data_IF_129268231707
#
_entry.id   IF_129268231707
#
_cell.length_a   1.000
_cell.length_b   1.000
_cell.length_c   1.000
_cell.angle_alpha   90.00
_cell.angle_beta   90.00
_cell.angle_gamma   90.00
#
_symmetry.space_group_name_H-M   'P 1'
#
loop_
_entity.id
_entity.type
_entity.pdbx_description
1 polymer ?
#
# COMPACT_ATOMS: atom_id res chain seq x y z
N UNK A 1 -31.27 47.98 -6.75
CA UNK A 1 -32.19 47.29 -6.88
C UNK A 1 -32.88 47.57 -5.99
N UNK A 2 -34.03 47.38 -5.84
CA UNK A 2 -35.07 47.60 -4.95
C UNK A 2 -35.66 46.39 -4.67
N UNK A 3 -35.63 45.62 -3.64
CA UNK A 3 -36.23 44.57 -3.06
C UNK A 3 -38.33 44.37 -3.03
N UNK A 4 -38.16 43.30 -3.66
CA UNK A 4 -40.10 43.48 -3.88
C UNK A 4 -40.34 42.06 -2.94
N UNK A 5 -41.07 42.58 -1.99
CA UNK A 5 -41.55 41.34 -0.21
C UNK A 5 -42.84 40.81 -1.13
N UNK A 6 -42.77 39.29 -1.18
CA UNK A 6 -43.31 38.39 -2.01
C UNK A 6 -44.78 38.00 -0.50
N UNK A 7 -44.27 37.36 0.48
CA UNK A 7 -44.86 37.51 1.33
C UNK A 7 -45.23 39.13 2.40
N UNK A 8 -46.12 39.39 2.38
CA UNK A 8 -46.32 40.90 2.96
C UNK A 8 -47.32 40.37 4.08
N UNK A 9 -47.66 40.99 5.41
CA UNK A 9 -48.43 40.77 6.06
C UNK A 9 -49.88 41.64 5.48
N UNK A 10 -50.87 41.92 4.90
CA UNK A 10 -52.03 43.03 4.26
C UNK A 10 -53.19 43.13 5.29
N UNK A 11 -54.24 44.17 5.42
CA UNK A 11 -55.09 44.01 5.87
C UNK A 11 -56.38 43.14 5.47
N UNK A 12 -57.21 42.87 5.42
CA UNK A 12 -58.27 42.03 4.62
C UNK A 12 -59.12 42.39 3.45
N UNK A 13 -59.03 43.70 3.51
CA UNK A 13 -59.25 45.30 2.59
C UNK A 13 -58.44 45.38 1.29
N UNK A 14 -56.82 44.77 1.23
CA UNK A 14 -56.02 45.01 0.64
C UNK A 14 -56.46 44.17 -0.61
N UNK A 15 -55.95 45.09 -1.56
CA UNK A 15 -55.69 44.24 -3.04
C UNK A 15 -54.30 43.02 -2.65
N UNK A 16 -54.52 42.17 -3.46
CA UNK A 16 -53.74 40.70 -3.21
C UNK A 16 -52.56 41.16 -4.23
N UNK A 17 -51.28 40.92 -3.13
CA UNK A 17 -49.41 41.52 -3.46
C UNK A 17 -49.40 40.40 -4.37
N UNK A 18 -49.66 39.02 -4.27
CA UNK A 18 -49.14 37.97 -5.17
C UNK A 18 -49.93 38.04 -6.24
N UNK A 19 -48.69 38.69 -7.17
CA UNK A 19 -49.22 38.50 -8.99
C UNK A 19 -48.78 36.70 -9.62
N UNK A 20 -49.17 35.83 -10.51
CA UNK A 20 -49.35 34.73 -11.20
C UNK A 20 -47.54 34.83 -11.25
N UNK A 21 -47.12 36.13 -11.55
CA UNK A 21 -45.41 35.70 -11.66
C UNK A 21 -44.89 35.59 -10.42
N UNK A 22 -45.12 35.80 -9.13
CA UNK A 22 -44.54 35.33 -8.21
C UNK A 22 -45.12 33.86 -7.72
N UNK A 23 -46.28 33.84 -7.86
CA UNK A 23 -46.28 32.31 -7.60
C UNK A 23 -46.00 31.32 -8.97
N UNK A 24 -45.74 31.92 -10.18
CA UNK A 24 -44.93 30.73 -10.67
C UNK A 24 -42.99 31.08 -10.35
N UNK A 25 -42.75 31.77 -9.97
CA UNK A 25 -41.36 31.89 -9.08
C UNK A 25 -41.28 31.17 -8.18
N UNK A 26 -42.33 31.05 -7.13
CA UNK A 26 -42.46 30.30 -5.97
C UNK A 26 -42.47 28.44 -6.94
N UNK A 27 -43.45 28.26 -7.54
CA UNK A 27 -43.68 26.75 -7.94
C UNK A 27 -42.21 26.18 -8.69
N UNK A 28 -40.96 26.62 -9.64
CA UNK A 28 -40.53 27.20 -9.95
C UNK A 28 -39.00 26.73 -9.40
N UNK A 29 -39.03 27.68 -8.05
CA UNK A 29 -37.87 26.87 -6.72
C UNK A 29 -38.68 25.89 -6.49
N UNK A 30 -39.69 25.45 -6.39
CA UNK A 30 -40.41 24.25 -5.47
C UNK A 30 -39.48 22.98 -6.48
N UNK A 31 -39.60 23.42 -7.75
CA UNK A 31 -39.12 22.51 -9.18
C UNK A 31 -37.75 21.91 -9.12
N UNK A 32 -37.12 22.69 -8.11
CA UNK A 32 -35.18 22.81 -8.48
C UNK A 32 -34.59 23.30 -9.42
N UNK A 33 -35.32 24.75 -10.17
CA UNK A 33 -34.93 25.84 -10.76
C UNK A 33 -33.62 26.17 -10.26
N UNK A 34 -32.71 26.33 -11.34
CA UNK A 34 -31.38 26.17 -11.36
C UNK A 34 -31.48 27.39 -12.25
N UNK A 35 -31.36 29.31 -11.94
CA UNK A 35 -32.07 30.50 -12.82
C UNK A 35 -33.73 29.91 -13.26
N UNK A 36 -33.50 30.68 -13.92
CA UNK A 36 -35.27 31.21 -14.68
C UNK A 36 -35.64 29.25 -15.21
N UNK A 37 -35.00 28.91 -15.76
CA UNK A 37 -34.48 27.35 -16.41
C UNK A 37 -35.17 26.25 -16.11
N UNK A 38 -37.04 25.87 -15.63
CA UNK A 38 -36.88 25.03 -15.21
C UNK A 38 -38.48 24.73 -15.50
N UNK A 39 -38.40 23.51 -16.57
CA UNK A 39 -39.73 22.90 -17.22
C UNK A 39 -39.90 21.31 -17.17
N UNK A 40 -41.19 21.17 -17.37
CA UNK A 40 -41.45 19.83 -17.25
C UNK A 40 -42.58 18.95 -16.91
N UNK A 41 -43.11 17.78 -17.15
CA UNK A 41 -44.40 17.65 -16.73
C UNK A 41 -43.90 16.83 -15.22
N UNK A 42 -45.11 17.58 -14.40
CA UNK A 42 -45.67 16.98 -12.83
C UNK A 42 -45.82 15.86 -12.92
N UNK A 43 -45.36 14.96 -11.97
CA UNK A 43 -45.51 13.89 -11.54
C UNK A 43 -46.96 13.14 -10.91
N UNK A 44 -48.04 14.12 -11.86
CA UNK A 44 -49.27 13.94 -11.34
C UNK A 44 -50.64 13.34 -12.62
N UNK A 45 -51.70 12.93 -12.20
CA UNK A 45 -52.89 12.54 -13.33
C UNK A 45 -51.79 10.92 -14.10
N UNK A 46 -52.40 11.12 -15.28
CA UNK A 46 -51.86 10.42 -16.17
C UNK A 46 -50.25 10.37 -17.12
N UNK A 47 -49.51 11.46 -16.56
CA UNK A 47 -48.23 11.94 -16.51
C UNK A 47 -48.34 12.70 -18.19
N UNK A 48 -49.54 13.36 -18.51
CA UNK A 48 -49.45 13.56 -20.13
C UNK A 48 -48.98 12.85 -21.14
N UNK A 49 -49.09 11.34 -20.38
CA UNK A 49 -48.62 10.26 -21.66
C UNK A 49 -49.43 10.55 -22.79
N UNK A 50 -48.53 9.94 -23.90
CA UNK A 50 -48.86 10.02 -25.24
C UNK A 50 -48.75 9.00 -25.68
N UNK A 51 -50.13 8.64 -26.91
CA UNK A 51 -50.70 7.56 -27.57
C UNK A 51 -51.14 7.83 -28.37
N UNK A 52 -51.31 7.02 -29.58
CA UNK A 52 -51.59 7.42 -31.01
C UNK A 52 -53.17 6.53 -30.92
N UNK A 53 -54.20 7.28 -31.16
CA UNK A 53 -55.51 6.89 -31.49
C UNK A 53 -56.16 5.85 -32.59
N UNK A 54 -55.41 7.38 -33.69
CA UNK A 54 -55.56 6.93 -35.50
C UNK A 54 -54.52 7.00 -35.80
N UNK A 55 -54.16 7.23 -37.05
CA UNK A 55 -53.65 7.55 -38.30
C UNK A 55 -53.24 8.94 -38.29
N UNK A 56 -54.47 9.95 -38.14
CA UNK A 56 -54.28 11.48 -37.83
C UNK A 56 -54.58 11.86 -36.36
N UNK A 57 -54.86 11.17 -35.49
CA UNK A 57 -54.91 11.77 -33.88
C UNK A 57 -53.83 11.08 -32.82
N UNK A 58 -53.65 11.91 -31.97
CA UNK A 58 -52.88 11.26 -31.10
C UNK A 58 -53.35 12.13 -29.71
N UNK A 59 -53.48 11.09 -28.40
CA UNK A 59 -54.27 11.29 -27.53
C UNK A 59 -53.19 12.19 -26.05
N UNK A 60 -53.09 13.26 -25.57
CA UNK A 60 -52.52 13.16 -24.48
C UNK A 60 -52.92 12.25 -22.99
N UNK A 61 -52.99 11.89 -22.25
CA UNK A 61 -53.58 11.59 -21.30
C UNK A 61 -53.43 13.05 -19.75
N UNK A 62 -54.40 12.87 -19.05
CA UNK A 62 -54.43 14.26 -17.91
C UNK A 62 -52.87 14.04 -17.22
N UNK A 63 -52.51 15.29 -16.51
CA UNK A 63 -51.70 15.65 -15.94
C UNK A 63 -51.32 17.08 -15.90
N UNK A 64 -49.94 17.57 -15.59
CA UNK A 64 -49.76 18.91 -15.83
C UNK A 64 -48.40 19.19 -16.20
N UNK A 65 -48.47 20.35 -16.80
CA UNK A 65 -47.04 20.68 -16.95
C UNK A 65 -46.72 22.01 -16.86
N UNK A 66 -45.38 22.32 -16.07
CA UNK A 66 -44.63 24.15 -15.74
C UNK A 66 -43.99 23.84 -16.59
N UNK A 67 -44.10 25.50 -17.10
CA UNK A 67 -43.10 26.15 -18.23
C UNK A 67 -42.69 27.35 -17.28
N UNK A 68 -41.25 27.15 -16.86
CA UNK A 68 -40.96 28.12 -16.08
C UNK A 68 -41.81 28.59 -14.74
N UNK A 69 -42.10 27.31 -14.04
CA UNK A 69 -43.39 27.71 -13.05
C UNK A 69 -44.52 28.02 -13.05
N UNK A 70 -44.88 28.48 -14.50
CA UNK A 70 -46.67 28.70 -14.72
C UNK A 70 -46.56 27.32 -15.24
N UNK A 71 -47.97 26.99 -14.81
CA UNK A 71 -48.66 25.46 -14.28
C UNK A 71 -49.92 25.74 -15.76
N UNK A 72 -49.79 25.04 -16.88
CA UNK A 72 -50.91 24.50 -17.60
C UNK A 72 -51.72 22.69 -17.33
N UNK A 73 -52.36 22.64 -16.73
CA UNK A 73 -53.04 21.29 -16.50
C UNK A 73 -53.96 20.78 -17.67
N UNK A 74 -53.99 19.25 -18.01
CA UNK A 74 -54.78 17.86 -18.86
C UNK A 74 -55.70 17.78 -17.60
N UNK A 75 -57.53 18.20 -17.53
CA UNK A 75 -57.72 17.67 -16.42
C UNK A 75 -58.40 15.85 -16.63
N UNK A 76 -58.48 15.85 -17.84
CA UNK A 76 -58.71 14.98 -18.87
C UNK A 76 -58.18 14.58 -20.00
N UNK A 77 -57.88 13.31 -20.42
CA UNK A 77 -57.19 13.25 -21.65
C UNK A 77 -57.39 13.84 -22.96
N UNK A 78 -56.52 14.92 -23.62
CA UNK A 78 -57.23 15.56 -24.46
C UNK A 78 -56.18 15.17 -26.14
N UNK A 79 -57.39 15.19 -27.23
CA UNK A 79 -57.13 14.45 -28.63
C UNK A 79 -56.70 15.75 -29.19
N UNK A 80 -55.58 15.81 -29.82
CA UNK A 80 -54.81 16.67 -30.55
C UNK A 80 -54.74 15.77 -32.43
N UNK A 81 -55.76 16.41 -33.11
CA UNK A 81 -55.82 15.99 -35.03
C UNK A 81 -54.37 16.40 -35.51
N UNK A 82 -53.25 15.37 -35.86
CA UNK A 82 -52.33 15.55 -36.78
C UNK A 82 -52.40 15.64 -38.07
N UNK A 83 -52.37 16.57 -38.77
CA UNK A 83 -52.39 16.44 -40.66
C UNK A 83 -52.07 15.46 -41.06
N UNK A 84 -52.51 14.95 -42.14
CA UNK A 84 -51.94 13.91 -43.11
C UNK A 84 -50.66 13.82 -43.27
N UNK A 85 -49.40 12.96 -43.62
CA UNK A 85 -48.37 13.36 -44.05
C UNK A 85 -48.27 13.44 -45.43
N UNK A 86 -47.52 13.09 -46.39
CA UNK A 86 -46.83 13.10 -47.73
C UNK A 86 -46.69 11.63 -48.20
N UNK A 87 -46.96 11.35 -48.95
CA UNK A 87 -46.06 9.97 -49.55
C UNK A 87 -45.00 10.13 -49.77
N UNK A 88 -43.71 9.42 -49.01
CA UNK A 88 -42.37 9.66 -49.88
C UNK A 88 -42.04 10.75 -48.86
N UNK A 89 -42.29 11.00 -47.96
CA UNK A 89 -41.76 12.26 -47.37
C UNK A 89 -42.24 12.07 -45.94
N UNK A 90 -40.89 12.72 -44.72
CA UNK A 90 -41.23 12.97 -43.51
C UNK A 90 -41.22 13.84 -42.83
N UNK A 91 -41.81 14.06 -41.89
CA UNK A 91 -42.45 15.00 -41.04
C UNK A 91 -42.34 14.93 -39.28
N UNK A 92 -41.79 16.02 -38.48
CA UNK A 92 -42.00 15.82 -37.56
C UNK A 92 -42.67 16.74 -36.87
N UNK A 93 -43.94 16.95 -36.16
CA UNK A 93 -44.85 17.82 -35.95
C UNK A 93 -44.67 17.86 -33.88
N UNK A 94 -45.02 18.76 -33.65
CA UNK A 94 -45.10 19.09 -31.80
C UNK A 94 -46.19 19.53 -31.46
N UNK A 95 -46.16 18.40 -30.31
CA UNK A 95 -47.18 19.08 -29.25
C UNK A 95 -46.73 20.09 -28.34
N UNK A 96 -47.32 21.30 -28.29
CA UNK A 96 -46.43 22.37 -27.61
C UNK A 96 -47.35 22.92 -26.63
N UNK A 97 -47.14 23.49 -25.23
CA UNK A 97 -47.45 24.29 -24.31
C UNK A 97 -47.13 25.50 -24.72
N UNK A 98 -47.99 26.25 -25.06
CA UNK A 98 -48.34 27.58 -25.18
C UNK A 98 -48.56 28.69 -23.96
N UNK A 99 -47.56 29.53 -23.65
CA UNK A 99 -47.96 30.66 -22.86
C UNK A 99 -47.95 31.77 -23.77
N UNK A 100 -48.85 32.57 -23.71
CA UNK A 100 -48.82 33.95 -24.10
C UNK A 100 -49.63 35.10 -22.98
N UNK A 101 -48.51 35.97 -22.51
CA UNK A 101 -49.17 36.98 -21.51
C UNK A 101 -50.53 37.57 -22.51
N UNK A 102 -51.07 38.30 -21.35
CA UNK A 102 -52.06 38.76 -21.87
C UNK A 102 -52.72 39.87 -21.22
N UNK A 103 -53.27 40.99 -21.11
CA UNK A 103 -54.18 41.45 -20.57
C UNK A 103 -55.72 42.04 -20.55
N UNK A 104 -57.02 41.32 -19.65
CA UNK A 104 -56.19 41.58 -18.61
C UNK A 104 -55.70 40.04 -17.45
N UNK A 105 -55.46 38.80 -18.73
CA UNK A 105 -55.35 37.66 -18.49
C UNK A 105 -54.27 37.36 -19.46
N UNK A 106 -53.35 36.46 -19.15
CA UNK A 106 -52.61 35.42 -19.81
C UNK A 106 -52.94 34.55 -20.12
N UNK A 107 -52.90 33.60 -21.66
CA UNK A 107 -53.35 32.63 -22.25
C UNK A 107 -52.78 31.18 -22.15
N UNK A 108 -52.74 30.11 -21.69
CA UNK A 108 -52.60 28.87 -21.72
C UNK A 108 -53.23 27.88 -23.04
N UNK A 109 -52.58 27.55 -23.56
CA UNK A 109 -53.07 26.38 -24.58
C UNK A 109 -51.92 25.12 -25.02
N UNK A 110 -52.56 24.12 -25.25
CA UNK A 110 -52.10 23.03 -26.06
C UNK A 110 -52.21 23.26 -27.15
N UNK A 111 -51.36 23.03 -28.33
CA UNK A 111 -51.45 23.07 -29.88
C UNK A 111 -50.24 22.33 -30.29
N UNK A 112 -50.89 21.95 -31.75
CA UNK A 112 -50.01 21.07 -32.99
C UNK A 112 -49.57 22.00 -33.22
N UNK A 113 -47.74 22.62 -33.21
CA UNK A 113 -46.83 22.98 -34.47
C UNK A 113 -46.26 21.95 -35.25
N UNK A 114 -47.04 21.94 -36.58
CA UNK A 114 -46.81 21.48 -37.96
C UNK A 114 -45.24 21.50 -38.56
N UNK A 115 -44.19 20.61 -38.56
CA UNK A 115 -43.31 20.51 -39.36
C UNK A 115 -43.27 20.97 -40.33
N UNK A 116 -42.20 20.96 -41.25
CA UNK A 116 -41.84 20.64 -42.84
C UNK A 116 -41.81 19.49 -43.13
N UNK A 117 -42.65 19.40 -44.42
CA UNK A 117 -42.19 18.08 -45.08
C UNK A 117 -41.08 18.06 -45.63
N UNK A 118 -40.23 16.53 -45.58
CA UNK A 118 -38.99 16.51 -46.11
C UNK A 118 -38.62 14.89 -46.52
N UNK A 119 -37.23 14.62 -46.61
CA UNK A 119 -36.41 14.03 -46.38
C UNK A 119 -35.95 13.19 -45.40
N UNK A 120 -35.87 13.90 -44.21
CA UNK A 120 -35.71 13.98 -43.10
C UNK A 120 -36.43 14.85 -41.93
N UNK A 121 -36.24 14.16 -41.00
CA UNK A 121 -37.48 14.35 -39.51
C UNK A 121 -36.29 16.12 -39.38
N UNK A 122 -37.03 17.25 -39.49
CA UNK A 122 -36.90 18.34 -39.01
C UNK A 122 -37.59 18.81 -37.84
N UNK A 123 -37.07 19.10 -36.99
CA UNK A 123 -37.70 19.99 -35.53
C UNK A 123 -38.29 21.41 -35.95
N UNK A 124 -39.42 21.81 -35.61
CA UNK A 124 -40.22 23.18 -35.66
C UNK A 124 -39.47 23.63 -34.76
N UNK A 125 -39.66 24.98 -35.48
CA UNK A 125 -38.67 25.99 -34.09
C UNK A 125 -40.04 26.77 -33.51
N UNK A 126 -39.71 26.69 -32.26
CA UNK A 126 -40.31 27.37 -31.05
C UNK A 126 -40.17 28.40 -30.47
N UNK A 127 -40.91 29.45 -30.39
CA UNK A 127 -40.69 30.99 -29.53
C UNK A 127 -40.64 30.42 -28.20
N UNK A 128 -39.23 30.97 -27.52
CA UNK A 128 -38.59 31.01 -25.86
C UNK A 128 -38.38 32.16 -25.37
N UNK A 129 -39.11 32.94 -24.87
CA UNK A 129 -38.70 34.15 -24.63
C UNK A 129 -38.83 34.01 -22.93
N UNK A 130 -38.17 34.43 -22.29
CA UNK A 130 -37.65 34.08 -20.99
C UNK A 130 -38.91 34.84 -20.29
N UNK A 131 -39.82 34.28 -19.39
CA UNK A 131 -41.02 35.18 -18.92
C UNK A 131 -40.34 35.98 -17.37
N UNK A 132 -39.55 35.62 -16.51
CA UNK A 132 -38.99 35.91 -15.74
C UNK A 132 -38.30 37.27 -16.45
N UNK A 133 -38.16 37.31 -17.78
CA UNK A 133 -37.28 38.67 -17.76
C UNK A 133 -37.88 39.42 -18.76
N UNK A 134 -39.25 39.16 -18.56
CA UNK A 134 -40.50 40.16 -19.67
C UNK A 134 -41.04 39.44 -21.17
N UNK A 135 -40.64 38.34 -21.21
CA UNK A 135 -40.92 37.74 -22.31
C UNK A 135 -42.80 37.23 -22.58
N UNK A 136 -43.01 37.90 -23.51
CA UNK A 136 -44.05 37.64 -23.52
C UNK A 136 -45.10 36.91 -24.30
N UNK A 137 -44.08 35.66 -24.67
CA UNK A 137 -44.54 34.57 -25.55
C UNK A 137 -43.39 33.52 -25.38
N UNK A 138 -44.11 32.47 -24.98
CA UNK A 138 -42.84 31.12 -24.52
C UNK A 138 -43.89 29.87 -25.20
N UNK A 139 -43.16 28.89 -25.45
CA UNK A 139 -43.74 27.53 -26.41
C UNK A 139 -42.90 26.60 -25.97
N UNK A 140 -43.12 25.41 -25.25
CA UNK A 140 -42.45 24.53 -24.99
C UNK A 140 -42.85 23.16 -25.22
N UNK A 141 -42.09 22.27 -26.26
CA UNK A 141 -42.49 21.13 -26.76
C UNK A 141 -42.41 19.89 -25.32
N UNK A 142 -43.60 19.41 -25.45
CA UNK A 142 -44.41 18.31 -24.88
C UNK A 142 -44.40 16.95 -25.27
N UNK A 143 -44.13 16.81 -26.53
CA UNK A 143 -44.36 15.31 -27.34
C UNK A 143 -43.71 16.18 -28.64
N UNK A 144 -43.43 15.18 -29.63
CA UNK A 144 -42.59 14.74 -31.02
C UNK A 144 -44.25 13.81 -31.89
N UNK A 145 -44.30 13.83 -32.67
CA UNK A 145 -44.98 13.11 -33.43
C UNK A 145 -44.39 13.42 -35.05
N UNK A 146 -43.82 12.03 -35.53
CA UNK A 146 -43.18 11.57 -36.38
C UNK A 146 -44.18 10.92 -37.37
N UNK A 147 -43.90 11.66 -38.63
CA UNK A 147 -44.63 11.18 -39.89
C UNK A 147 -43.87 10.57 -41.15
N UNK A 148 -44.17 9.27 -41.24
CA UNK A 148 -43.19 8.79 -42.71
C UNK A 148 -44.47 8.34 -43.73
N UNK A 149 -44.61 9.13 -45.02
CA UNK A 149 -45.74 8.81 -45.84
C UNK A 149 -46.42 9.33 -45.20
N UNK A 150 -48.10 8.94 -45.45
CA UNK A 150 -49.13 9.42 -45.11
C UNK A 150 -49.52 9.51 -43.20
N UNK A 151 -49.03 8.59 -42.75
CA UNK A 151 -49.09 8.32 -41.07
C UNK A 151 -48.27 8.46 -40.04
N UNK A 152 -48.79 8.30 -38.98
CA UNK A 152 -48.15 8.70 -37.67
C UNK A 152 -47.25 7.17 -37.61
N UNK A 153 -46.31 7.70 -37.60
CA UNK A 153 -45.15 6.51 -36.88
C UNK A 153 -44.74 6.31 -35.85
N UNK A 154 -44.53 7.60 -35.27
CA UNK A 154 -43.79 7.35 -33.66
C UNK A 154 -44.63 8.96 -33.02
N UNK A 155 -44.43 8.52 -31.66
CA UNK A 155 -45.14 9.52 -30.72
C UNK A 155 -44.21 9.32 -29.43
N UNK A 156 -43.39 10.93 -29.01
CA UNK A 156 -42.93 10.19 -28.05
C UNK A 156 -42.65 11.85 -26.74
N UNK A 157 -42.80 11.47 -25.80
CA UNK A 157 -42.76 12.80 -24.78
C UNK A 157 -40.97 13.05 -24.80
N UNK A 158 -40.64 14.60 -25.23
CA UNK A 158 -39.59 15.11 -25.29
C UNK A 158 -39.39 16.10 -24.25
N UNK A 159 -40.02 16.15 -23.56
CA UNK A 159 -39.63 17.03 -22.29
C UNK A 159 -39.32 16.18 -21.14
N UNK A 160 -38.74 16.91 -19.80
CA UNK A 160 -38.68 15.51 -18.08
C UNK A 160 -39.91 15.94 -17.78
N UNK A 161 -40.40 14.54 -17.39
CA UNK A 161 -41.03 14.16 -16.22
C UNK A 161 -40.51 14.50 -15.01
N UNK A 162 -40.69 15.47 -13.74
CA UNK A 162 -40.41 15.71 -12.79
C UNK A 162 -40.40 13.96 -12.15
N UNK A 163 -39.47 14.24 -10.82
CA UNK A 163 -39.71 12.65 -9.80
C UNK A 163 -40.25 13.53 -8.51
N UNK A 164 -41.21 12.64 -8.32
CA UNK A 164 -42.25 12.93 -7.28
C UNK A 164 -40.88 12.66 -6.18
N UNK A 165 -41.42 12.94 -4.36
CA UNK A 165 -40.59 12.40 -3.38
C UNK A 165 -40.64 11.23 -3.11
N UNK A 166 -41.68 10.82 -3.48
CA UNK A 166 -42.16 8.78 -3.79
C UNK A 166 -41.29 8.09 -4.37
N UNK A 167 -40.95 8.71 -5.12
CA UNK A 167 -39.73 8.05 -6.30
C UNK A 167 -38.60 8.14 -5.94
N UNK A 168 -38.37 9.47 -5.09
CA UNK A 168 -36.98 9.77 -4.58
C UNK A 168 -36.89 8.28 -3.42
N UNK A 169 -37.94 8.44 -3.12
CA UNK A 169 -37.74 7.52 -1.29
C UNK A 169 -37.52 6.02 -2.27
N UNK A 170 -37.99 5.78 -3.46
CA UNK A 170 -37.73 4.53 -3.80
C UNK A 170 -36.53 4.54 -4.40
N UNK A 171 -35.52 5.50 -4.56
CA UNK A 171 -34.32 5.60 -5.03
C UNK A 171 -33.30 5.54 -4.15
N UNK A 172 -33.53 5.82 -2.77
CA UNK A 172 -32.50 5.55 -1.96
C UNK A 172 -33.43 4.36 -0.72
N UNK A 173 -34.17 3.34 -1.04
CA UNK A 173 -34.30 1.98 -0.64
C UNK A 173 -32.76 1.47 -0.81
N UNK A 174 -32.89 0.06 0.49
CA UNK A 174 -31.46 -0.58 0.31
C UNK A 174 -31.16 -1.41 -0.96
N UNK A 175 -32.34 -2.52 -1.44
CA UNK A 175 -32.08 -2.88 -2.92
C UNK A 175 -31.69 -1.84 -3.86
N UNK A 176 -32.22 -0.19 -4.57
CA UNK A 176 -31.92 0.26 -5.30
C UNK A 176 -30.43 0.62 -4.82
N UNK A 177 -30.36 1.29 -3.58
CA UNK A 177 -28.97 1.98 -2.97
C UNK A 177 -27.73 0.62 -3.62
N UNK A 178 -28.13 -0.34 -2.91
CA UNK A 178 -27.43 -1.84 -3.26
C UNK A 178 -26.91 -2.22 -5.50
N UNK A 179 -28.19 -1.54 -5.84
CA UNK A 179 -27.95 -2.19 -6.99
C UNK A 179 -27.03 -0.84 -7.42
N UNK A 180 -27.23 0.86 -7.23
CA UNK A 180 -26.70 1.68 -7.72
C UNK A 180 -25.09 1.35 -7.54
N UNK A 181 -24.89 0.84 -6.00
CA UNK A 181 -23.93 0.77 -5.75
C UNK A 181 -22.52 -0.56 -6.39
N UNK A 182 -23.35 -1.09 -6.73
CA UNK A 182 -22.61 -2.71 -7.46
C UNK A 182 -22.49 -2.08 -9.00
N UNK A 183 -23.25 -0.81 -9.38
CA UNK A 183 -22.37 -0.30 -10.34
C UNK A 183 -20.79 0.43 -10.30
N UNK A 184 -20.61 1.32 -9.39
CA UNK A 184 -19.39 1.87 -9.02
C UNK A 184 -18.41 1.10 -8.27
N UNK A 185 -18.46 -0.04 -8.22
CA UNK A 185 -17.38 -0.73 -7.03
C UNK A 185 -16.88 -1.96 -8.51
N UNK A 186 -15.72 -2.24 -8.03
CA UNK A 186 -15.02 -3.01 -8.76
C UNK A 186 -15.48 -4.67 -8.99
N UNK A 187 -14.67 -5.78 -9.93
CA UNK A 187 -14.28 -6.44 -10.41
C UNK A 187 -15.32 -7.20 -10.31
N UNK A 188 -17.03 -7.38 -11.09
CA UNK A 188 -17.68 -8.88 -10.76
C UNK A 188 -18.96 -8.47 -10.00
N UNK A 189 -18.84 -7.20 -9.36
CA UNK A 189 -19.48 -6.48 -8.88
C UNK A 189 -18.74 -5.45 -7.62
N UNK A 190 -18.56 -6.13 -6.83
CA UNK A 190 -17.01 -5.98 -6.44
C UNK A 190 -16.77 -4.75 -4.97
N UNK A 191 -17.88 -5.00 -4.39
CA UNK A 191 -17.69 -4.30 -2.82
C UNK A 191 -16.86 -5.01 -2.03
N UNK A 192 -15.25 -6.14 -3.20
CA UNK A 192 -14.44 -5.85 -2.63
C UNK A 192 -13.35 -5.66 -1.68
N UNK A 193 -13.73 -5.08 -0.96
CA UNK A 193 -12.75 -3.89 -0.07
C UNK A 193 -11.53 -4.22 0.38
N UNK A 194 -10.90 -5.93 0.18
CA UNK A 194 -9.90 -6.69 0.66
C UNK A 194 -9.09 -7.31 -0.49
N UNK A 195 -8.69 -6.59 -1.43
CA UNK A 195 -7.60 -6.85 -2.45
C UNK A 195 -6.44 -6.79 -1.69
N UNK A 196 -5.74 -7.74 -1.40
CA UNK A 196 -4.02 -7.67 -1.11
C UNK A 196 -3.33 -8.15 -2.86
N UNK A 197 -2.95 -7.10 -2.58
CA UNK A 197 -1.90 -6.90 -3.90
C UNK A 197 -2.40 -7.12 -5.57
N UNK A 198 -3.53 -6.89 -5.61
CA UNK A 198 -4.85 -6.79 -6.53
C UNK A 198 -4.72 -8.37 -7.22
N UNK A 199 -5.16 -9.10 -5.78
CA UNK A 199 -5.59 -10.63 -6.14
C UNK A 199 -6.48 -10.87 -4.97
N UNK A 200 -7.73 -11.20 -6.03
CA UNK A 200 -8.74 -12.11 -4.73
C UNK A 200 -8.15 -12.94 -3.65
N UNK A 201 -9.15 -13.42 -2.91
CA UNK A 201 -8.99 -14.16 -1.74
C UNK A 201 -8.49 -15.37 -2.05
N UNK A 202 -8.88 -16.34 -2.98
CA UNK A 202 -8.85 -17.09 -3.63
C UNK A 202 -7.56 -17.80 -4.58
N UNK A 203 -6.62 -16.28 -4.48
CA UNK A 203 -5.09 -16.77 -5.37
C UNK A 203 -4.32 -16.98 -4.58
N UNK A 204 -4.82 -17.00 -3.06
CA UNK A 204 -4.02 -17.45 -1.89
C UNK A 204 -4.43 -19.29 -1.37
N UNK A 205 -3.21 -19.89 -1.27
CA UNK A 205 -3.36 -21.12 -0.55
C UNK A 205 -4.26 -20.80 0.85
N UNK A 206 -5.31 -21.41 1.45
CA UNK A 206 -5.33 -21.59 2.77
C UNK A 206 -4.33 -22.32 3.48
N UNK A 207 -4.57 -22.03 5.07
CA UNK A 207 -3.81 -23.07 5.84
C UNK A 207 -3.75 -24.36 6.00
N UNK A 208 -5.04 -24.57 5.75
CA UNK A 208 -5.06 -26.19 4.72
C UNK A 208 -4.32 -26.88 4.48
N UNK A 209 -4.52 -25.71 2.84
CA UNK A 209 -3.60 -26.52 1.56
C UNK A 209 -2.17 -27.52 2.04
N UNK A 210 -2.20 -28.51 1.64
CA UNK A 210 -1.54 -29.30 2.04
C UNK A 210 -1.11 -30.40 0.45
N UNK A 211 0.32 -30.42 0.29
CA UNK A 211 0.70 -30.97 -1.10
C UNK A 211 0.87 -32.77 -0.70
N UNK A 212 0.69 -33.58 0.34
CA UNK A 212 0.89 -34.50 0.72
C UNK A 212 -0.13 -35.79 -0.09
N UNK A 213 -0.75 -35.22 -0.72
CA UNK A 213 -1.70 -36.30 -1.94
C UNK A 213 -1.18 -36.04 -3.56
N UNK A 214 -0.23 -34.88 -3.92
CA UNK A 214 0.33 -35.25 -5.23
C UNK A 214 1.50 -34.86 -5.29
N UNK A 215 2.17 -34.40 -4.11
CA UNK A 215 3.75 -34.55 -3.87
C UNK A 215 3.80 -35.66 -3.16
N UNK A 216 5.02 -36.43 -2.80
CA UNK A 216 5.69 -36.62 -1.78
C UNK A 216 6.03 -35.94 -1.01
N UNK A 217 6.00 -35.81 0.33
CA UNK A 217 6.15 -35.47 1.24
C UNK A 217 7.72 -35.08 1.36
N UNK A 218 8.29 -34.43 2.16
CA UNK A 218 9.78 -34.51 2.68
C UNK A 218 10.44 -35.98 2.99
N UNK A 219 9.39 -36.58 4.18
CA UNK A 219 10.02 -37.91 4.86
C UNK A 219 8.94 -38.88 4.29
N UNK A 220 8.18 -38.76 2.97
CA UNK A 220 7.46 -40.00 2.30
C UNK A 220 8.61 -40.39 1.38
N UNK A 221 7.95 -41.70 1.60
CA UNK A 221 8.57 -42.87 0.43
C UNK A 221 8.21 -43.40 -0.73
N UNK A 222 8.32 -43.15 -2.20
CA UNK A 222 7.78 -43.41 -2.91
C UNK A 222 6.97 -44.67 -3.26
N UNK A 223 5.87 -45.01 -3.72
CA UNK A 223 5.15 -46.49 -4.08
C UNK A 223 5.74 -47.18 -4.78
N UNK A 224 6.67 -46.64 -6.01
CA UNK A 224 7.33 -47.72 -6.90
C UNK A 224 8.91 -47.43 -6.09
N UNK A 225 9.52 -47.32 -5.02
CA UNK A 225 10.43 -47.10 -4.43
C UNK A 225 10.98 -48.97 -4.36
N UNK A 226 10.21 -49.78 -4.08
CA UNK A 226 10.24 -51.20 -4.35
C UNK A 226 10.77 -51.50 -6.07
N UNK A 227 10.64 -50.56 -6.88
CA UNK A 227 11.50 -51.41 -8.19
C UNK A 227 12.63 -50.55 -7.74
N UNK A 228 13.34 -49.91 -6.83
CA UNK A 228 14.85 -49.53 -6.62
C UNK A 228 14.62 -50.37 -5.44
N UNK A 229 14.09 -51.91 -5.62
CA UNK A 229 14.53 -52.55 -3.96
C UNK A 229 14.70 -51.86 -2.56
N UNK A 230 13.72 -50.73 -2.58
CA UNK A 230 12.59 -50.34 -1.17
C UNK A 230 14.22 -49.68 -0.42
N UNK A 231 14.74 -49.04 -0.76
CA UNK A 231 15.96 -48.09 0.07
C UNK A 231 15.40 -46.95 0.23
N UNK A 232 15.11 -46.92 1.71
CA UNK A 232 15.01 -45.78 2.34
C UNK A 232 16.35 -45.37 3.00
N UNK A 233 16.25 -43.90 3.79
CA UNK A 233 17.61 -43.59 3.84
C UNK A 233 17.68 -43.99 5.52
N UNK A 234 17.19 -44.87 6.34
CA UNK A 234 17.17 -44.80 7.53
C UNK A 234 17.07 -46.36 7.85
N UNK A 235 18.42 -46.89 8.43
CA UNK A 235 18.86 -48.13 9.16
C UNK A 235 18.93 -49.60 8.18
N UNK A 236 20.64 -49.60 8.41
CA UNK A 236 20.99 -50.97 7.67
C UNK A 236 20.65 -52.01 8.38
N UNK A 237 19.83 -53.16 7.66
CA UNK A 237 20.28 -54.81 8.35
C UNK A 237 21.00 -55.30 6.74
N UNK A 238 22.31 -55.74 7.11
CA UNK A 238 22.72 -56.90 6.43
C UNK A 238 22.54 -57.46 4.78
N UNK A 239 23.00 -57.38 3.66
CA UNK A 239 23.00 -58.21 2.75
C UNK A 239 22.93 -57.73 0.93
N UNK A 240 23.01 -56.25 1.13
CA UNK A 240 22.72 -55.89 -0.46
C UNK A 240 23.80 -54.45 -1.11
N UNK A 241 25.59 -54.92 -0.25
CA UNK A 241 26.22 -54.07 -1.30
C UNK A 241 27.03 -54.91 -2.95
N UNK A 242 26.58 -54.05 -4.17
CA UNK A 242 27.51 -55.29 -4.99
C UNK A 242 29.34 -55.53 -4.33
N UNK A 243 29.31 -54.95 -3.47
CA UNK A 243 31.01 -54.99 -3.19
C UNK A 243 30.37 -55.64 -1.76
N UNK A 244 31.09 -56.49 -1.06
CA UNK A 244 31.61 -57.06 0.27
C UNK A 244 32.34 -56.42 1.04
N UNK A 245 32.22 -55.63 1.64
CA UNK A 245 32.90 -54.70 2.73
C UNK A 245 33.25 -55.50 4.14
N UNK A 246 34.33 -55.99 4.78
CA UNK A 246 34.55 -56.50 6.28
C UNK A 246 33.34 -55.29 6.99
N UNK A 247 33.20 -55.78 8.30
CA UNK A 247 32.87 -55.24 9.66
C UNK A 247 33.58 -53.45 9.57
N UNK A 248 35.00 -53.35 9.22
CA UNK A 248 35.87 -52.22 9.14
C UNK A 248 35.61 -51.37 8.16
N UNK A 249 35.06 -51.71 7.17
CA UNK A 249 34.59 -51.08 5.81
C UNK A 249 35.68 -51.36 4.82
N UNK A 250 36.97 -51.79 4.79
CA UNK A 250 37.44 -52.65 4.11
C UNK A 250 37.52 -53.26 2.93
N UNK A 251 37.41 -53.37 1.47
CA UNK A 251 37.45 -54.14 0.38
C UNK A 251 38.56 -54.75 0.09
N UNK A 252 38.77 -56.20 0.12
CA UNK A 252 39.81 -57.06 -0.46
C UNK A 252 39.65 -57.77 -1.76
N UNK A 253 40.70 -57.43 -2.28
CA UNK A 253 40.98 -58.08 -3.58
C UNK A 253 41.07 -59.37 -3.85
N UNK A 254 41.12 -60.10 -3.24
CA UNK A 254 41.07 -61.39 -2.76
C UNK A 254 39.88 -62.30 -3.13
N UNK A 255 38.70 -61.35 -3.11
CA UNK A 255 37.25 -61.76 -3.51
C UNK A 255 36.94 -61.05 -4.77
N UNK A 256 37.30 -60.84 -5.62
CA UNK A 256 37.61 -60.59 -7.08
C UNK A 256 38.39 -61.30 -8.04
N UNK A 257 37.66 -61.86 -8.84
CA UNK A 257 37.86 -62.89 -10.49
C UNK A 257 37.78 -62.20 -12.02
N UNK A 258 38.27 -62.59 -12.53
CA UNK A 258 38.40 -61.81 -14.11
C UNK A 258 38.88 -62.89 -14.88
N UNK A 259 37.61 -63.34 -15.29
CA UNK A 259 38.01 -64.59 -16.54
C UNK A 259 38.38 -65.66 -15.93
N UNK A 260 38.17 -66.28 -14.67
CA UNK A 260 38.94 -67.40 -13.89
C UNK A 260 40.14 -67.21 -13.17
N UNK A 261 41.01 -65.99 -13.57
CA UNK A 261 41.96 -65.54 -12.84
C UNK A 261 41.91 -64.52 -11.70
N UNK A 262 42.26 -64.55 -10.04
CA UNK A 262 42.26 -64.25 -9.24
C UNK A 262 43.23 -62.96 -9.54
N UNK A 263 42.26 -61.72 -8.94
CA UNK A 263 42.96 -60.28 -9.68
C UNK A 263 44.41 -59.66 -8.99
N UNK A 264 44.20 -60.89 -7.98
CA UNK A 264 46.22 -60.33 -7.31
C UNK A 264 47.13 -61.05 -7.73
N UNK A 265 46.63 -61.95 -9.05
CA UNK A 265 47.55 -62.76 -9.86
C UNK A 265 47.90 -62.83 -11.30
N UNK A 266 47.00 -61.23 -11.33
CA UNK A 266 47.11 -60.68 -12.89
C UNK A 266 47.64 -58.91 -12.34
N UNK A 267 47.14 -58.66 -11.58
CA UNK A 267 47.75 -57.17 -11.12
C UNK A 267 48.84 -57.12 -9.67
N UNK A 268 49.79 -55.99 -10.24
CA UNK A 268 50.51 -56.01 -8.95
C UNK A 268 50.62 -55.30 -7.57
N UNK A 269 50.40 -56.22 -6.65
CA UNK A 269 49.79 -55.74 -5.10
C UNK A 269 51.20 -55.02 -4.38
N UNK A 270 50.25 -54.28 -3.15
CA UNK A 270 50.56 -52.84 -2.94
C UNK A 270 51.76 -52.73 -2.41
N UNK A 271 52.57 -53.51 -1.95
CA UNK A 271 54.13 -53.74 -1.95
C UNK A 271 55.53 -54.07 -3.10
N UNK A 272 54.32 -54.28 -4.43
CA UNK A 272 55.39 -54.30 -5.84
C UNK A 272 55.16 -53.06 -6.46
N UNK A 273 56.79 -52.90 -6.62
CA UNK A 273 56.86 -52.10 -7.36
C UNK A 273 57.49 -52.39 -9.02
N UNK A 274 56.29 -51.61 -10.02
CA UNK A 274 57.00 -51.75 -11.24
C UNK A 274 57.99 -51.40 -12.28
N UNK A 275 58.64 -51.89 -12.80
CA UNK A 275 59.61 -52.19 -13.33
C UNK A 275 60.29 -50.63 -13.77
N UNK A 276 59.20 -50.05 -14.51
CA UNK A 276 60.09 -48.73 -14.73
C UNK A 276 59.32 -47.59 -14.02
N UNK A 277 58.80 -47.71 -12.62
CA UNK A 277 58.06 -46.35 -12.16
C UNK A 277 58.87 -46.03 -11.91
N UNK A 278 60.20 -45.31 -11.89
CA UNK A 278 60.83 -43.90 -12.01
C UNK A 278 60.89 -43.30 -13.14
N UNK A 279 60.06 -43.63 -14.78
CA UNK A 279 60.41 -43.26 -15.17
C UNK A 279 58.76 -42.27 -15.70
N UNK A 280 58.50 -41.21 -15.34
CA UNK A 280 57.18 -40.46 -15.82
C UNK A 280 57.03 -40.18 -17.69
N UNK A 281 56.74 -40.53 -18.39
CA UNK A 281 56.36 -40.27 -19.74
C UNK A 281 57.63 -40.56 -20.63
N UNK A 282 58.44 -41.51 -20.38
CA UNK A 282 59.77 -41.54 -21.19
C UNK A 282 61.04 -41.22 -20.39
N UNK A 283 60.78 -39.76 -19.41
CA UNK A 283 62.08 -39.27 -19.16
C UNK A 283 62.62 -39.62 -17.77
N UNK A 284 63.82 -39.42 -17.59
CA UNK A 284 63.98 -39.55 -16.21
C UNK A 284 63.39 -38.36 -14.80
N UNK A 285 63.87 -38.71 -13.51
CA UNK A 285 63.52 -38.09 -12.93
C UNK A 285 63.77 -36.68 -12.55
N UNK A 286 65.08 -35.94 -13.22
CA UNK A 286 65.74 -35.04 -13.15
C UNK A 286 65.37 -34.18 -14.29
N UNK A 287 64.02 -34.68 -15.13
CA UNK A 287 63.60 -34.09 -16.41
C UNK A 287 62.64 -33.12 -15.69
N UNK A 288 62.25 -33.06 -14.24
CA UNK A 288 60.73 -32.53 -13.72
C UNK A 288 61.58 -31.64 -12.34
N UNK A 289 61.06 -30.81 -12.03
CA UNK A 289 61.84 -29.64 -11.38
C UNK A 289 61.38 -30.28 -9.82
N UNK A 290 62.82 -29.63 -9.04
CA UNK A 290 63.03 -30.02 -7.39
C UNK A 290 61.64 -29.33 -6.61
N UNK A 291 61.31 -29.40 -5.86
CA UNK A 291 60.24 -28.46 -4.81
C UNK A 291 60.57 -27.91 -4.33
N UNK A 292 62.08 -26.93 -4.61
CA UNK A 292 62.24 -25.48 -4.56
C UNK A 292 62.19 -24.98 -6.13
N UNK A 293 60.54 -24.54 -6.25
CA UNK A 293 61.03 -23.40 -7.46
C UNK A 293 60.35 -21.91 -7.03
N UNK A 294 60.89 -21.03 -7.29
CA UNK A 294 59.89 -19.83 -7.12
C UNK A 294 58.96 -19.80 -7.92
N UNK A 295 58.11 -18.98 -7.77
CA UNK A 295 56.73 -18.58 -8.19
C UNK A 295 56.49 -17.07 -9.01
N UNK A 296 57.63 -16.39 -8.66
CA UNK A 296 57.60 -15.22 -9.51
C UNK A 296 57.03 -14.82 -10.55
N UNK A 297 57.50 -16.25 -11.47
CA UNK A 297 56.83 -15.92 -12.69
C UNK A 297 55.00 -16.32 -13.10
N UNK A 298 54.82 -16.87 -12.21
CA UNK A 298 53.66 -16.57 -12.56
C UNK A 298 52.11 -16.17 -11.64
N UNK A 299 52.71 -15.61 -10.62
CA UNK A 299 51.76 -15.11 -9.35
C UNK A 299 52.33 -13.47 -9.26
N UNK A 300 51.93 -12.55 -9.13
CA UNK A 300 52.34 -11.20 -8.85
C UNK A 300 52.65 -11.11 -6.92
N UNK A 301 54.19 -10.86 -6.88
CA UNK A 301 54.79 -10.50 -5.66
C UNK A 301 53.75 -9.53 -4.73
N UNK A 302 53.82 -9.51 -3.16
CA UNK A 302 52.97 -9.20 -2.66
C UNK A 302 53.32 -7.49 -2.92
N UNK A 303 54.28 -6.75 -3.67
CA UNK A 303 54.43 -5.25 -3.79
C UNK A 303 54.47 -4.96 -5.04
N UNK A 304 54.03 -6.25 -6.26
CA UNK A 304 54.22 -5.89 -7.87
C UNK A 304 52.70 -5.58 -8.09
N UNK A 305 52.87 -5.10 -9.78
CA UNK A 305 51.63 -4.33 -9.89
C UNK A 305 51.01 -5.68 -11.54
N UNK A 306 49.60 -5.63 -10.72
CA UNK A 306 48.94 -6.54 -12.01
C UNK A 306 49.07 -5.65 -13.11
N UNK A 307 49.20 -6.37 -15.06
CA UNK A 307 49.11 -5.73 -15.95
C UNK A 307 47.54 -5.17 -16.80
N UNK A 308 46.53 -5.34 -16.11
CA UNK A 308 45.10 -5.13 -15.97
C UNK A 308 44.91 -4.78 -15.03
N UNK A 309 45.52 -4.19 -13.91
CA UNK A 309 45.39 -3.51 -12.67
C UNK A 309 44.19 -1.93 -13.12
N UNK A 310 44.25 -1.25 -14.42
CA UNK A 310 43.86 -0.29 -14.95
C UNK A 310 42.23 -0.55 -15.07
N UNK A 311 41.48 -1.75 -15.18
CA UNK A 311 40.30 -2.45 -15.51
C UNK A 311 39.41 -2.37 -13.53
N UNK A 312 40.23 -1.95 -12.80
CA UNK A 312 39.39 -2.43 -11.37
C UNK A 312 39.85 -1.11 -11.12
N UNK A 313 40.32 0.19 -11.43
CA UNK A 313 40.32 1.24 -10.45
C UNK A 313 41.63 1.95 -10.01
N UNK A 314 42.60 0.64 -9.97
CA UNK A 314 43.56 0.80 -9.46
C UNK A 314 44.09 0.55 -7.79
N UNK A 315 43.11 -0.06 -7.34
CA UNK A 315 43.19 -0.26 -5.79
C UNK A 315 43.77 -1.78 -5.62
N UNK A 316 44.22 -2.05 -4.30
CA UNK A 316 44.97 -3.32 -4.10
C UNK A 316 43.86 -4.03 -3.44
N UNK A 317 44.63 -5.18 -3.22
CA UNK A 317 43.91 -6.57 -2.65
C UNK A 317 43.18 -6.07 -1.03
N UNK A 318 43.52 -5.43 -0.72
CA UNK A 318 43.16 -4.69 0.80
C UNK A 318 41.78 -4.66 1.01
N UNK A 319 40.98 -3.58 -0.60
CA UNK A 319 40.36 -2.87 -0.09
C UNK A 319 38.86 -3.56 -0.34
N UNK A 320 39.21 -5.15 -0.27
CA UNK A 320 37.79 -6.06 -0.17
C UNK A 320 37.71 -7.16 1.05
N UNK A 321 38.37 -6.47 2.02
CA UNK A 321 38.23 -7.24 3.26
C UNK A 321 36.38 -6.77 4.18
N UNK A 322 36.17 -7.30 4.59
CA UNK A 322 33.89 -7.12 4.42
C UNK A 322 33.70 -6.08 5.70
N UNK A 323 32.68 -5.52 5.25
CA UNK A 323 31.91 -4.49 5.20
C UNK A 323 31.73 -4.82 7.05
N UNK A 324 31.93 -3.44 8.12
CA UNK A 324 31.10 -3.31 9.50
C UNK A 324 30.13 -2.11 8.82
N UNK A 325 28.73 -2.24 8.52
CA UNK A 325 27.94 -0.75 9.37
C UNK A 325 28.47 0.82 8.65
N UNK A 326 28.23 1.36 7.23
CA UNK A 326 28.07 2.48 7.15
C UNK A 326 27.04 2.93 7.79
N UNK A 327 27.07 3.69 8.89
CA UNK A 327 26.55 5.06 9.77
C UNK A 327 27.06 5.67 9.78
N UNK A 328 27.34 7.11 9.06
CA UNK A 328 28.29 8.46 9.14
C UNK A 328 27.96 8.97 10.89
N UNK A 329 28.37 8.54 12.13
CA UNK A 329 28.81 9.44 12.88
C UNK A 329 30.15 9.92 12.98
N UNK A 330 30.57 10.72 12.81
CA UNK A 330 31.75 11.64 12.34
C UNK A 330 32.80 11.21 13.81
N UNK A 331 31.99 10.83 14.62
CA UNK A 331 32.98 10.83 16.45
C UNK A 331 33.11 9.05 16.46
N UNK A 332 33.21 8.56 16.01
CA UNK A 332 33.66 7.02 16.15
C UNK A 332 33.93 6.73 17.91
N UNK A 333 32.80 6.71 18.68
CA UNK A 333 33.51 6.01 20.01
C UNK A 333 34.29 4.74 20.16
N UNK A 334 35.10 4.30 20.30
CA UNK A 334 35.60 3.11 20.64
C UNK A 334 35.34 2.47 21.76
N UNK A 335 34.79 1.13 21.98
CA UNK A 335 34.43 0.86 22.87
C UNK A 335 35.64 -0.87 23.01
N UNK A 336 36.53 -0.12 23.51
CA UNK A 336 37.86 -1.44 23.81
C UNK A 336 37.53 -2.35 24.95
N UNK A 337 37.52 -3.69 25.03
CA UNK A 337 36.91 -4.82 26.30
C UNK A 337 38.58 -5.30 26.21
N UNK A 338 39.95 -4.58 26.75
CA UNK A 338 41.00 -4.35 27.49
C UNK A 338 40.99 -5.36 28.69
N UNK A 339 41.58 -6.14 29.25
CA UNK A 339 42.13 -6.70 30.66
C UNK A 339 42.98 -5.02 30.76
N UNK A 340 42.36 -4.27 31.98
CA UNK A 340 43.07 -3.78 31.95
C UNK A 340 44.52 -3.55 32.41
N UNK A 341 45.32 -3.08 31.84
CA UNK A 341 46.76 -3.04 31.92
C UNK A 341 47.28 -3.22 32.94
N UNK A 342 48.27 -4.01 33.46
CA UNK A 342 49.11 -4.61 34.05
C UNK A 342 50.11 -3.04 35.00
N UNK A 343 49.53 -2.09 35.25
CA UNK A 343 49.79 -1.08 35.51
C UNK A 343 49.93 -0.39 37.02
N UNK A 344 50.06 0.39 37.92
CA UNK A 344 50.04 0.86 39.28
C UNK A 344 49.16 1.19 39.73
N UNK A 345 47.97 2.10 38.92
CA UNK A 345 46.73 2.43 39.31
C UNK A 345 46.20 3.14 38.13
N UNK A 346 44.83 3.64 38.44
CA UNK A 346 43.41 3.94 37.90
C UNK A 346 44.04 5.05 36.84
N UNK A 347 44.60 5.72 36.83
CA UNK A 347 45.66 7.14 36.15
C UNK A 347 46.81 6.46 34.67
N UNK A 348 47.65 5.09 35.48
CA UNK A 348 48.21 4.91 34.51
C UNK A 348 47.21 3.59 33.31
N UNK A 349 46.61 2.85 34.22
CA UNK A 349 45.47 2.26 33.23
C UNK A 349 44.76 3.08 32.27
N UNK A 350 44.84 4.48 32.14
CA UNK A 350 44.04 4.79 31.28
C UNK A 350 45.69 5.56 29.85
N UNK A 351 46.83 5.73 30.49
CA UNK A 351 47.86 5.69 29.89
C UNK A 351 47.66 5.37 28.67
N UNK A 352 47.42 3.98 28.16
CA UNK A 352 47.30 2.88 27.17
C UNK A 352 46.44 2.96 26.43
N UNK A 353 45.36 3.78 26.38
CA UNK A 353 44.00 4.23 25.68
C UNK A 353 44.34 4.85 24.68
N UNK A 354 44.74 4.97 23.68
CA UNK A 354 45.33 6.22 22.78
C UNK A 354 44.25 7.38 22.00
N UNK A 355 43.07 6.80 22.09
CA UNK A 355 41.58 7.16 22.25
C UNK A 355 40.43 7.43 22.14
N UNK A 356 39.89 8.70 21.73
CA UNK A 356 38.48 8.93 22.94
C UNK A 356 37.61 7.43 23.04
N UNK A 357 37.34 6.83 24.56
CA UNK A 357 36.73 5.88 24.26
C UNK A 357 36.03 5.40 25.55
N UNK A 358 34.62 4.80 25.35
CA UNK A 358 33.96 3.98 26.53
C UNK A 358 35.09 2.73 27.10
N UNK A 359 35.22 2.28 28.45
CA UNK A 359 36.28 1.05 28.69
C UNK A 359 35.77 0.77 29.94
N UNK A 360 36.16 -0.69 29.89
CA UNK A 360 35.96 -1.54 31.02
C UNK A 360 36.73 -2.02 31.82
N UNK A 361 36.96 -2.72 32.80
CA UNK A 361 38.20 -3.54 33.19
C UNK A 361 37.32 -3.74 34.73
N UNK A 362 38.42 -4.43 35.67
CA UNK A 362 38.58 -4.97 36.92
C UNK A 362 39.82 -4.91 37.01
N UNK A 363 39.74 -4.18 38.66
CA UNK A 363 40.75 -4.25 39.73
C UNK A 363 40.63 -5.06 40.85
N UNK A 364 42.37 -5.49 40.80
CA UNK A 364 42.54 -6.89 41.87
C UNK A 364 43.50 -5.99 42.79
N UNK A 365 43.93 -6.18 43.91
CA UNK A 365 44.69 -5.21 44.69
C UNK A 365 45.54 -4.64 44.07
N UNK A 366 45.02 -3.37 43.31
CA UNK A 366 45.88 -2.39 42.66
C UNK A 366 45.44 -0.97 43.82
N UNK A 367 47.11 0.01 43.55
CA UNK A 367 46.96 0.94 44.60
C UNK A 367 46.14 1.91 43.85
N UNK A 368 45.67 2.84 44.55
CA UNK A 368 44.76 3.96 43.98
C UNK A 368 43.54 4.03 43.61
N UNK A 369 43.06 2.67 43.82
CA UNK A 369 41.80 2.82 43.70
C UNK A 369 41.19 2.82 44.92
N UNK A 370 39.44 2.64 45.13
CA UNK A 370 38.83 3.03 46.50
C UNK A 370 38.93 1.68 47.31
N UNK A 371 38.56 0.80 46.56
CA UNK A 371 38.90 -0.87 47.67
C UNK A 371 39.58 -2.05 46.56
N UNK A 372 40.34 -3.06 47.40
CA UNK A 372 40.82 -3.81 46.91
C UNK A 372 40.77 -4.90 46.20
N UNK A 373 39.28 -4.89 45.38
CA UNK A 373 38.86 -5.29 44.27
C UNK A 373 37.48 -4.80 43.90
N UNK A 374 36.97 -4.96 42.48
CA UNK A 374 35.95 -4.34 42.01
C UNK A 374 36.12 -3.85 39.99
N UNK A 375 35.22 -3.68 39.67
CA UNK A 375 35.01 -3.51 38.38
C UNK A 375 35.09 -1.87 38.42
N UNK A 376 35.56 -1.20 36.86
CA UNK A 376 35.50 0.09 36.85
C UNK A 376 34.97 0.07 35.21
N UNK A 377 34.42 1.29 34.99
CA UNK A 377 33.75 1.94 34.15
C UNK A 377 34.19 3.24 33.84
N UNK A 378 34.62 3.86 32.80
CA UNK A 378 34.57 4.80 32.35
C UNK A 378 34.94 5.35 30.63
N UNK A 379 35.28 6.57 30.49
CA UNK A 379 35.16 7.73 29.25
C UNK A 379 36.54 8.35 29.23
N UNK A 380 37.08 7.98 28.20
CA UNK A 380 38.65 8.80 28.38
C UNK A 380 37.99 10.11 27.28
N UNK A 381 38.53 11.09 27.09
CA UNK A 381 38.44 11.95 26.05
C UNK A 381 40.03 12.68 25.98
N UNK A 382 40.04 12.10 24.58
CA UNK A 382 41.95 12.51 24.20
C UNK A 382 41.76 13.82 23.64
N UNK A 383 41.16 14.33 23.28
CA UNK A 383 40.77 15.77 22.91
C UNK A 383 41.02 16.99 24.31
N UNK A 384 41.95 17.79 24.43
CA UNK A 384 41.73 18.74 25.56
C UNK A 384 41.60 17.69 27.20
N UNK A 385 42.85 17.31 26.80
CA UNK A 385 44.03 17.53 28.10
C UNK A 385 43.27 16.63 29.57
N UNK A 386 42.38 15.26 28.70
CA UNK A 386 41.69 14.38 29.80
C UNK A 386 40.39 14.82 30.42
N UNK A 387 40.40 16.79 30.28
CA UNK A 387 39.59 17.73 30.91
C UNK A 387 38.25 17.05 31.04
N UNK A 388 37.53 16.07 29.80
CA UNK A 388 36.05 15.05 30.41
C UNK A 388 36.06 14.40 30.35
N UNK A 389 37.40 13.26 31.13
CA UNK A 389 36.94 11.86 31.54
C UNK A 389 36.53 11.66 32.48
N UNK A 390 36.29 10.70 32.84
CA UNK A 390 35.46 10.30 34.33
C UNK A 390 35.43 8.19 34.54
N UNK A 391 35.23 8.71 35.61
CA UNK A 391 35.42 7.13 36.16
C UNK A 391 34.61 6.57 37.24
N UNK A 392 33.70 5.40 36.99
CA UNK A 392 33.41 5.46 38.17
C UNK A 392 33.46 3.46 38.56
N UNK A 393 33.69 3.45 39.60
CA UNK A 393 34.24 2.26 40.38
C UNK A 393 33.38 1.68 41.09
N UNK A 394 32.78 0.39 41.04
CA UNK A 394 32.18 -0.67 41.92
C UNK A 394 33.14 -1.99 42.57
N UNK A 395 32.92 -1.44 44.07
CA UNK A 395 33.62 -2.48 44.97
C UNK A 395 32.91 -3.85 45.33
N UNK A 396 33.95 -4.79 45.30
CA UNK A 396 33.15 -6.27 45.42
C UNK A 396 32.30 -6.47 47.07
N UNK A 397 32.79 -5.02 47.40
CA UNK A 397 31.57 -4.83 49.09
C UNK A 397 30.57 -3.92 48.14
N UNK A 398 30.27 -3.58 47.49
CA UNK A 398 29.26 -2.95 47.17
C UNK A 398 28.83 -1.53 47.41
N UNK A 399 30.31 -0.84 47.16
CA UNK A 399 29.80 0.63 46.89
C UNK A 399 30.16 1.21 45.54
N UNK A 400 29.59 2.35 45.31
CA UNK A 400 29.91 2.73 44.29
C UNK A 400 30.26 4.31 44.02
N UNK A 401 31.73 4.86 43.77
CA UNK A 401 32.44 5.53 43.55
C UNK A 401 32.77 6.68 42.53
N UNK A 402 33.36 7.60 42.30
CA UNK A 402 33.60 8.54 41.07
C UNK A 402 34.49 9.33 41.11
N UNK A 403 34.95 9.46 39.86
CA UNK A 403 35.92 10.49 40.00
C UNK A 403 36.35 11.02 38.71
N UNK A 404 36.68 12.13 38.33
CA UNK A 404 36.71 13.14 37.17
C UNK A 404 38.22 13.51 37.32
N UNK A 405 38.67 13.55 35.60
CA UNK A 405 39.35 14.46 35.56
C UNK A 405 39.85 16.02 35.55
N UNK A 406 40.46 16.22 36.43
CA UNK A 406 40.76 17.90 36.58
C UNK A 406 41.51 18.52 35.16
N UNK A 407 42.64 18.13 34.49
CA UNK A 407 43.60 18.30 33.76
C UNK A 407 44.50 17.32 33.17
N UNK A 408 45.40 16.83 32.50
CA UNK A 408 45.80 16.09 31.96
C UNK A 408 46.44 15.04 32.33
N UNK A 409 46.79 15.41 33.49
CA UNK A 409 48.10 14.78 34.65
C UNK A 409 47.52 14.78 36.23
N UNK A 410 46.17 14.98 36.16
CA UNK A 410 45.40 15.35 37.74
C UNK A 410 43.94 15.06 37.55
N UNK A 411 43.91 14.24 38.95
CA UNK A 411 42.53 13.93 38.78
C UNK A 411 41.57 14.22 40.11
N UNK A 412 40.68 14.02 40.05
CA UNK A 412 39.58 14.23 41.72
C UNK A 412 39.83 13.46 42.12
N UNK A 413 40.05 13.41 43.79
CA UNK A 413 39.70 12.26 45.01
C UNK A 413 38.52 11.26 44.16
N UNK A 414 38.70 10.19 44.93
CA UNK A 414 37.28 9.37 44.34
C UNK A 414 36.49 9.92 45.45
N UNK A 415 34.88 10.09 45.19
CA UNK A 415 34.05 10.45 46.06
C UNK A 415 33.16 9.42 46.11
N UNK A 416 32.83 8.50 47.29
CA UNK A 416 31.54 7.39 47.18
C UNK A 416 30.63 8.31 47.19
N UNK A 417 29.65 7.77 46.13
CA UNK A 417 28.53 7.97 45.45
C UNK A 417 27.20 7.23 46.39
N UNK A 418 27.03 5.81 46.74
CA UNK A 418 26.96 5.17 47.57
C UNK A 418 27.22 3.91 47.89
N UNK A 419 26.88 3.01 49.40
CA UNK A 419 27.31 2.31 49.95
C UNK A 419 26.60 1.48 49.85
N UNK A 420 26.03 0.65 49.13
CA UNK A 420 25.04 -0.65 49.03
C UNK A 420 25.02 -1.60 50.00
N UNK A 421 26.17 -1.70 50.91
CA UNK A 421 26.65 -2.66 51.87
C UNK A 421 25.91 -2.03 53.49
N UNK A 422 26.39 -0.98 53.15
CA UNK A 422 26.38 -0.44 54.45
C UNK A 422 25.28 0.79 55.05
N UNK A 423 24.76 1.43 53.59
CA UNK A 423 23.91 2.19 53.58
C UNK A 423 22.60 1.95 52.31
N UNK A 424 22.06 1.08 52.66
CA UNK A 424 21.31 0.90 51.14
C UNK A 424 20.22 2.38 51.26
N UNK A 425 20.18 2.53 49.91
CA UNK A 425 19.30 4.15 49.33
C UNK A 425 17.86 3.54 49.87
N UNK A 426 17.11 4.53 50.67
CA UNK A 426 15.58 4.42 50.30
C UNK A 426 15.22 4.24 49.59
N UNK A 427 14.29 3.59 49.24
CA UNK A 427 13.66 3.38 48.41
C UNK A 427 12.10 3.99 48.07
N UNK A 428 11.50 5.60 47.68
CA UNK A 428 10.26 5.52 47.88
C UNK A 428 9.32 4.97 46.83
N UNK A 429 8.09 4.62 46.87
CA UNK A 429 7.49 4.42 46.01
C UNK A 429 6.74 5.17 45.34
N UNK A 430 6.07 5.12 44.23
CA UNK A 430 5.08 5.87 43.05
C UNK A 430 4.43 7.07 43.37
N UNK A 431 5.29 7.77 44.28
CA UNK A 431 4.67 9.27 44.81
C UNK A 431 5.91 10.27 43.84
N UNK A 432 5.32 11.58 43.59
CA UNK A 432 6.27 12.63 42.99
C UNK A 432 7.50 12.69 44.28
N UNK A 433 8.71 12.75 43.49
CA UNK A 433 9.32 13.28 44.41
C UNK A 433 9.68 14.44 45.61
N UNK A 434 10.24 13.87 46.93
CA UNK A 434 10.51 15.02 47.69
C UNK A 434 11.09 16.21 47.31
N UNK A 435 10.28 17.12 48.54
CA UNK A 435 10.95 18.11 47.61
C UNK A 435 11.93 19.31 47.68
N UNK A 436 12.65 18.51 48.44
CA UNK A 436 14.33 18.39 48.44
C UNK A 436 14.96 17.72 49.12
N UNK A 437 15.79 16.61 48.19
CA UNK A 437 16.65 15.57 48.28
C UNK A 437 17.94 16.44 49.03
N UNK A 438 18.61 15.47 50.10
CA UNK A 438 19.91 15.91 51.03
C UNK A 438 21.03 15.51 49.91
N UNK A 439 22.01 16.38 49.83
CA UNK A 439 22.98 16.33 49.27
C UNK A 439 23.89 14.38 49.75
N UNK A 440 23.78 14.15 48.48
CA UNK A 440 24.15 12.41 48.40
C UNK A 440 22.75 11.06 48.29
N UNK A 441 21.65 11.55 47.96
CA UNK A 441 20.43 10.75 47.86
C UNK A 441 20.15 10.73 46.55
N UNK A 442 20.04 9.50 45.68
CA UNK A 442 19.48 9.45 44.17
C UNK A 442 17.88 8.76 44.41
N UNK A 443 17.14 9.75 43.71
CA UNK A 443 15.73 9.19 43.26
C UNK A 443 15.45 8.81 42.20
N UNK A 444 14.81 7.33 41.90
CA UNK A 444 14.29 6.93 40.60
C UNK A 444 13.33 6.48 40.96
N UNK A 445 12.93 7.01 39.15
CA UNK A 445 11.34 7.18 39.21
C UNK A 445 11.14 6.39 38.10
N UNK A 446 10.13 5.02 37.86
CA UNK A 446 9.22 4.00 37.23
C UNK A 446 9.11 5.20 36.32
#
# INVERSE_FOLDING_TARGET
>A
MSQRPIHIDLAPTDAANINAEDDAFWIAGMLGATGNAVSGILPIGGRMAISKTSDNEVVLQSGAFAMQGFVISIPDAESFTIASGVQGKKRLDLIVAEYIKGTPRSSYQLKVVQGTQGDDYVTPSLTTQDLHAGGTTRQEAIAQVKLNGIDIVEQTIVTTTFKGLTDLFASIQPAALLTAIKTVDGAGSGLDADLLDGKHGSYYATTSHNHDTVYLGINAQAADSAKLAGYSAQEGSEGNTIVKRSSAGNVYATSFNEGGTWLYEKYLGKTAQATDSAKLNGQAASYYAVATHNHDSVYLGINAQAADSAKLGGQLPNAFAPANILGTFSNRVWMNAWPAPASSGPESDLADITNSCFYFGYASNKSGYPSAYGSIFGFRFNQNSWKYSWQIFSSSQGALYLRRGLSATEWSPWSQICDMANTPPTLYGTGNPPSSLLPGQIYIQY
#
